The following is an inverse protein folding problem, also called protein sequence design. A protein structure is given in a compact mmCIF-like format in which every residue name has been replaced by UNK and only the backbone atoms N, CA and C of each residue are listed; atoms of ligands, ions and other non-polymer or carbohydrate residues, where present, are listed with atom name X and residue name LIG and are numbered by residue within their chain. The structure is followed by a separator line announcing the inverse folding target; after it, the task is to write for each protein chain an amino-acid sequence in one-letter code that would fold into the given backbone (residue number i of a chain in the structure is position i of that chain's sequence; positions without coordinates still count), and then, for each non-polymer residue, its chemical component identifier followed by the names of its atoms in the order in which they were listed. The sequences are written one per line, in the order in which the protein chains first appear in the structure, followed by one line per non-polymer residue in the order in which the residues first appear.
data_IF_890534908402
#
_entry.id   IF_890534908402
#
_cell.length_a   1.000
_cell.length_b   1.000
_cell.length_c   1.000
_cell.angle_alpha   90.00
_cell.angle_beta   90.00
_cell.angle_gamma   90.00
#
_symmetry.space_group_name_H-M   'P 1'
#
loop_
_entity.id
_entity.type
_entity.pdbx_description
1 polymer ?
#
# COMPACT_ATOMS: atom_id res chain seq x y z
N UNK A 1 -14.95 25.12 20.68
CA UNK A 1 -14.30 24.43 19.65
C UNK A 1 -12.83 24.50 19.50
N UNK A 2 -11.99 23.70 21.06
CA UNK A 2 -10.71 23.36 20.51
C UNK A 2 -9.88 23.52 19.23
N UNK A 3 -9.34 24.38 18.53
CA UNK A 3 -8.89 24.00 17.38
C UNK A 3 -7.53 23.55 17.19
N UNK A 4 -7.89 21.91 16.80
CA UNK A 4 -6.90 20.79 16.93
C UNK A 4 -5.97 21.11 16.04
N UNK A 5 -4.75 21.78 16.90
CA UNK A 5 -3.52 21.92 15.47
C UNK A 5 -3.14 20.90 14.63
N UNK A 6 -3.32 21.32 13.28
CA UNK A 6 -2.96 19.94 12.08
C UNK A 6 -1.21 19.55 12.93
N UNK A 7 -1.27 18.40 12.66
CA UNK A 7 -0.01 17.38 12.80
C UNK A 7 1.22 18.18 11.75
N UNK A 8 2.16 18.09 12.54
CA UNK A 8 3.35 18.47 11.87
C UNK A 8 3.36 17.67 10.62
N UNK A 9 3.94 18.30 9.40
CA UNK A 9 4.60 17.69 8.24
C UNK A 9 5.98 17.87 8.01
N UNK A 10 6.06 16.61 7.54
CA UNK A 10 8.03 16.28 6.80
C UNK A 10 7.52 15.87 5.61
N UNK A 11 8.48 16.52 4.89
CA UNK A 11 9.07 15.57 2.75
C UNK A 11 9.15 14.08 3.17
N UNK A 12 8.26 13.58 2.70
CA UNK A 12 8.54 12.04 2.80
C UNK A 12 10.07 11.58 1.49
N UNK A 13 11.27 11.39 2.07
CA UNK A 13 12.35 11.36 0.82
C UNK A 13 12.52 12.16 0.27
N UNK A 14 13.30 11.89 -1.27
CA UNK A 14 13.00 12.74 -2.26
C UNK A 14 11.37 13.39 -3.00
N UNK A 15 10.69 12.27 -2.83
CA UNK A 15 9.01 12.65 -3.25
C UNK A 15 8.53 14.14 -3.63
N UNK A 16 8.72 14.64 -2.78
CA UNK A 16 8.32 16.44 -2.57
C UNK A 16 7.05 15.83 -2.00
N UNK A 17 6.82 15.20 -1.31
CA UNK A 17 5.34 14.98 -0.65
C UNK A 17 5.77 15.43 0.58
N UNK A 18 4.66 16.21 1.10
CA UNK A 18 4.67 16.75 2.25
C UNK A 18 3.72 15.49 3.23
N UNK A 19 3.74 14.63 3.98
CA UNK A 19 3.23 14.04 4.96
C UNK A 19 2.92 14.24 6.38
N UNK A 20 1.68 13.92 7.08
CA UNK A 20 1.53 14.09 8.03
C UNK A 20 2.72 13.63 8.78
N UNK A 21 3.43 13.64 10.10
CA UNK A 21 4.21 12.63 10.93
C UNK A 21 3.26 11.26 11.42
N UNK A 22 2.16 11.70 11.41
CA UNK A 22 0.86 9.89 11.52
C UNK A 22 0.50 9.53 10.56
N UNK A 23 0.67 8.65 9.83
CA UNK A 23 -0.12 8.28 8.63
C UNK A 23 -1.45 7.09 8.89
N UNK A 24 -2.24 7.15 8.39
CA UNK A 24 -3.55 6.20 8.37
C UNK A 24 -3.83 5.33 8.01
N UNK A 25 -3.28 3.76 8.71
CA UNK A 25 -3.21 2.48 7.87
C UNK A 25 -4.76 2.00 8.25
N UNK A 26 -4.83 1.15 7.02
CA UNK A 26 -6.51 1.01 6.27
C UNK A 26 -6.55 -0.59 6.83
N UNK A 27 -5.41 -1.47 6.99
CA UNK A 27 -5.62 -2.59 7.44
C UNK A 27 -7.13 -3.51 8.47
N UNK A 28 -7.17 -2.77 9.40
CA UNK A 28 -8.77 -2.75 10.16
C UNK A 28 -9.73 -2.54 9.47
N UNK A 29 -9.78 -1.68 8.76
CA UNK A 29 -11.19 -1.21 7.57
C UNK A 29 -11.08 -2.37 6.76
N UNK A 30 -10.27 -3.11 6.32
CA UNK A 30 -10.45 -4.91 5.49
C UNK A 30 -11.79 -5.52 6.35
N UNK A 31 -11.90 -5.68 7.61
CA UNK A 31 -12.64 -6.37 8.24
C UNK A 31 -11.27 -7.45 9.08
N UNK A 32 -9.87 -7.02 9.34
CA UNK A 32 -9.15 -7.65 10.10
C UNK A 32 -9.59 -8.84 11.25
N UNK A 33 -10.10 -7.68 11.80
CA UNK A 33 -10.02 -8.39 13.34
C UNK A 33 -11.77 -8.75 13.65
N UNK A 34 -12.55 -7.50 13.35
CA UNK A 34 -14.09 -7.93 13.23
C UNK A 34 -14.87 -7.03 12.09
N UNK A 35 -16.04 -7.93 11.44
CA UNK A 35 -16.88 -6.95 10.89
C UNK A 35 -17.24 -5.59 11.28
N UNK A 36 -16.73 -4.23 10.53
CA UNK A 36 -17.25 -3.14 10.95
C UNK A 36 -18.88 -2.76 9.78
N UNK A 37 -19.17 -2.10 10.57
CA UNK A 37 -20.31 -1.19 9.75
C UNK A 37 -19.55 -0.28 8.47
N UNK A 38 -20.09 -0.10 7.62
CA UNK A 38 -19.60 0.38 6.14
C UNK A 38 -18.94 2.02 6.43
N UNK A 39 -20.54 2.73 7.14
CA UNK A 39 -20.99 3.77 7.71
C UNK A 39 -19.72 4.25 8.67
N UNK A 40 -19.31 3.12 9.66
CA UNK A 40 -18.63 3.74 11.05
C UNK A 40 -16.89 3.88 10.14
N UNK A 41 -16.50 2.45 8.92
CA UNK A 41 -15.61 2.54 8.91
C UNK A 41 -14.96 3.84 8.21
N UNK A 42 -15.74 3.85 6.95
CA UNK A 42 -15.85 5.51 6.43
C UNK A 42 -15.70 6.68 7.66
N UNK A 43 -16.76 7.19 8.10
CA UNK A 43 -16.35 8.17 8.79
C UNK A 43 -15.22 8.36 9.56
N UNK A 44 -14.61 6.95 10.49
CA UNK A 44 -13.17 6.78 10.96
C UNK A 44 -11.88 7.42 9.71
N UNK A 45 -11.95 7.29 8.40
CA UNK A 45 -11.40 8.17 7.65
C UNK A 45 -11.66 9.52 7.36
N UNK A 46 -12.80 10.07 7.28
CA UNK A 46 -13.21 11.05 7.47
C UNK A 46 -12.80 11.86 8.40
N UNK A 47 -13.08 11.41 9.70
CA UNK A 47 -12.21 11.86 11.00
C UNK A 47 -10.50 11.82 10.85
N UNK A 48 -10.40 11.01 10.31
CA UNK A 48 -8.42 11.52 10.28
C UNK A 48 -7.94 12.02 9.29
N UNK A 49 -8.57 12.33 8.29
CA UNK A 49 -8.52 13.75 7.76
C UNK A 49 -9.20 14.63 8.34
N UNK A 50 -9.72 15.20 8.42
CA UNK A 50 -10.59 16.39 9.84
C UNK A 50 -9.44 16.13 10.58
N UNK A 51 -8.79 15.72 11.33
CA UNK A 51 -7.72 15.94 12.11
C UNK A 51 -6.27 16.51 11.74
N UNK A 52 -6.12 16.15 10.49
CA UNK A 52 -5.43 16.39 9.51
C UNK A 52 -4.14 15.79 8.99
N UNK A 53 -4.64 14.06 9.44
CA UNK A 53 -4.00 13.57 9.07
C UNK A 53 -4.08 13.49 7.38
N UNK A 54 -2.65 13.21 6.36
CA UNK A 54 -2.83 13.15 4.72
C UNK A 54 -1.81 12.33 4.40
N UNK A 55 -1.43 10.93 5.41
CA UNK A 55 -1.11 9.92 4.80
C UNK A 55 -1.81 8.90 4.94
N UNK A 56 -2.70 8.18 3.80
CA UNK A 56 -3.32 7.23 3.68
C UNK A 56 -3.00 5.71 3.27
N UNK A 57 -2.56 4.82 4.32
CA UNK A 57 -1.88 3.63 3.47
C UNK A 57 -3.04 2.51 3.85
N UNK A 58 -3.16 1.87 2.11
CA UNK A 58 -4.17 0.81 2.31
C UNK A 58 -3.38 -0.19 1.31
N UNK A 59 -4.41 -1.33 1.33
CA UNK A 59 -3.77 -2.80 0.48
C UNK A 59 -5.16 -2.91 -0.36
N UNK A 60 -4.70 -3.69 -1.87
CA UNK A 60 -5.82 -4.79 -2.39
C UNK A 60 -5.78 -6.06 -1.58
N UNK A 61 -4.76 -6.55 -0.79
CA UNK A 61 -5.33 -7.11 0.25
C UNK A 61 -6.11 -7.14 1.71
N UNK A 62 -6.36 -5.89 1.51
CA UNK A 62 -7.29 -5.59 3.02
C UNK A 62 -8.56 -5.61 2.97
N UNK A 63 -9.48 -6.90 3.81
CA UNK A 63 -10.07 -7.42 3.27
C UNK A 63 -10.65 -7.45 1.32
N UNK A 64 -9.74 -8.13 0.88
CA UNK A 64 -9.84 -8.56 -0.60
C UNK A 64 -10.30 -7.27 -1.34
N UNK A 65 -10.07 -6.02 -1.58
CA UNK A 65 -10.25 -4.35 -1.70
C UNK A 65 -11.48 -3.80 -0.57
N UNK A 66 -11.98 -4.35 0.19
CA UNK A 66 -13.07 -4.07 1.13
C UNK A 66 -12.25 -2.32 1.49
N UNK A 67 -11.07 -2.43 2.49
CA UNK A 67 -11.09 -1.13 2.69
C UNK A 67 -10.41 -0.39 1.62
N UNK A 68 -10.28 -0.77 0.58
CA UNK A 68 -9.99 0.42 -0.81
C UNK A 68 -11.04 1.44 -0.93
N UNK A 69 -11.88 0.37 -1.11
CA UNK A 69 -13.33 0.93 -1.31
C UNK A 69 -13.98 1.90 -0.45
N UNK A 70 -14.12 1.31 0.83
CA UNK A 70 -14.42 2.59 2.37
C UNK A 70 -14.04 3.64 1.97
N UNK A 71 -12.28 3.53 2.16
CA UNK A 71 -11.41 4.87 1.82
C UNK A 71 -11.49 5.72 0.46
N UNK A 72 -11.77 5.18 -1.15
CA UNK A 72 -12.38 5.59 -1.98
C UNK A 72 -13.79 6.67 -1.88
N UNK A 73 -14.50 5.52 -0.75
CA UNK A 73 -16.07 6.15 -0.35
C UNK A 73 -15.92 7.71 0.16
N UNK A 74 -14.37 7.82 0.73
CA UNK A 74 -14.22 9.31 1.97
C UNK A 74 -13.29 9.99 1.08
N UNK A 75 -12.56 9.35 0.24
CA UNK A 75 -11.55 10.29 -0.67
C UNK A 75 -12.63 11.40 -1.34
N UNK A 76 -13.76 11.01 -2.09
CA UNK A 76 -14.39 11.65 -2.67
C UNK A 76 -15.12 12.89 -1.88
N UNK A 77 -15.04 12.88 -0.53
CA UNK A 77 -15.72 14.52 0.20
C UNK A 77 -14.57 15.24 0.52
N UNK A 78 -13.13 15.14 0.22
CA UNK A 78 -11.84 15.66 0.33
C UNK A 78 -11.48 15.97 -1.14
N UNK A 79 -10.78 17.21 -1.06
CA UNK A 79 -9.79 17.51 -2.30
C UNK A 79 -9.03 16.31 -2.49
N UNK A 80 -8.83 15.94 -3.54
CA UNK A 80 -7.61 15.00 -3.75
C UNK A 80 -6.17 15.17 -3.76
N UNK A 81 -5.91 16.24 -4.04
CA UNK A 81 -4.73 16.63 -4.12
C UNK A 81 -4.29 16.86 -2.74
N UNK A 82 -5.34 17.38 -1.26
CA UNK A 82 -4.78 17.18 -0.48
C UNK A 82 -3.70 16.66 0.91
N UNK A 83 -4.58 14.84 0.28
CA UNK A 83 -4.17 13.56 0.51
C UNK A 83 -3.11 12.84 -0.59
N UNK A 84 -1.99 12.51 0.44
CA UNK A 84 -0.97 11.05 -0.01
C UNK A 84 -1.86 9.99 0.24
N UNK A 85 -1.73 9.39 -1.16
CA UNK A 85 -2.57 7.77 -0.82
C UNK A 85 -1.77 6.95 -1.23
N UNK A 86 -0.98 6.24 -0.63
CA UNK A 86 -0.34 5.27 -0.76
C UNK A 86 -1.08 3.26 -0.75
N UNK A 87 -0.94 2.80 -1.51
CA UNK A 87 -1.41 1.45 -1.59
C UNK A 87 -0.38 0.48 -1.94
N UNK A 88 -0.76 -0.89 -2.23
CA UNK A 88 0.52 -1.94 -2.90
C UNK A 88 0.43 -2.53 -3.73
N UNK A 89 1.31 -3.13 -4.31
CA UNK A 89 1.26 -4.04 -5.70
C UNK A 89 1.67 -5.21 -4.95
N UNK A 90 1.59 -6.44 -6.07
CA UNK A 90 2.49 -7.50 -5.30
C UNK A 90 0.83 -9.10 -5.35
N UNK A 91 -0.29 -8.02 -5.19
CA UNK A 91 -1.32 -9.30 -5.09
C UNK A 91 -2.40 -8.37 -6.21
N UNK A 92 -3.04 -9.47 -6.90
CA UNK A 92 -4.42 -8.91 -8.15
C UNK A 92 -5.50 -9.36 -7.23
N UNK A 93 -6.58 -8.98 -7.44
CA UNK A 93 -8.13 -9.74 -6.38
C UNK A 93 -8.59 -10.44 -8.21
N UNK A 94 -8.47 -11.41 -7.98
CA UNK A 94 -9.77 -12.75 -8.64
C UNK A 94 -11.56 -12.51 -8.37
N UNK A 95 -12.17 -12.20 -9.34
CA UNK A 95 -13.23 -11.75 -8.68
C UNK A 95 -14.51 -13.04 -9.07
N UNK A 96 -13.44 -13.59 -10.10
CA UNK A 96 -14.40 -15.85 -10.41
C UNK A 96 -13.80 -16.48 -9.56
N UNK A 97 -13.00 -15.68 -8.15
CA UNK A 97 -12.63 -17.29 -7.41
C UNK A 97 -12.88 -16.89 -5.99
N UNK A 98 -13.78 -17.37 -5.27
CA UNK A 98 -14.01 -17.38 -3.41
C UNK A 98 -12.55 -17.43 -3.37
N UNK A 99 -12.64 -16.43 -1.58
CA UNK A 99 -11.44 -16.67 -1.02
C UNK A 99 -10.93 -17.75 -0.41
N UNK A 100 -9.44 -17.82 -0.14
CA UNK A 100 -9.01 -18.94 -0.02
C UNK A 100 -9.74 -18.70 2.05
N UNK A 101 -9.36 -20.02 2.49
CA UNK A 101 -10.25 -20.35 3.49
C UNK A 101 -9.61 -19.68 5.21
N UNK A 102 -7.91 -19.67 5.22
CA UNK A 102 -7.16 -18.65 5.44
C UNK A 102 -6.93 -17.18 5.07
N UNK A 103 -8.15 -16.34 4.79
CA UNK A 103 -7.86 -14.92 4.38
C UNK A 103 -7.19 -14.13 5.15
N UNK A 104 -6.66 -14.30 6.40
CA UNK A 104 -6.06 -13.56 7.56
C UNK A 104 -6.97 -12.39 8.03
N UNK A 105 -8.88 -12.56 6.99
CA UNK A 105 -9.51 -11.46 7.33
C UNK A 105 -10.83 -12.11 7.90
N UNK A 106 -11.29 -11.92 8.77
CA UNK A 106 -13.50 -12.17 9.05
C UNK A 106 -14.26 -11.88 7.89
N UNK A 107 -14.02 -10.71 7.56
CA UNK A 107 -14.47 -10.20 6.34
C UNK A 107 -14.37 -9.91 5.34
N UNK A 108 -14.41 -8.64 4.70
CA UNK A 108 -14.06 -8.51 3.01
C UNK A 108 -14.74 -9.13 1.78
N UNK A 109 -14.20 -8.16 0.29
CA UNK A 109 -15.09 -9.18 -0.53
C UNK A 109 -14.69 -10.87 -1.05
N UNK A 110 -15.60 -10.81 -1.67
CA UNK A 110 -16.11 -12.15 -2.39
C UNK A 110 -15.00 -12.55 -3.12
N UNK A 111 -13.58 -12.48 -3.38
CA UNK A 111 -12.54 -12.64 -4.08
C UNK A 111 -11.34 -12.97 -3.23
N UNK A 112 -10.57 -13.77 -4.63
CA UNK A 112 -9.19 -14.84 -4.06
C UNK A 112 -8.22 -13.33 -4.46
N UNK A 113 -7.45 -13.39 -3.34
CA UNK A 113 -5.96 -12.53 -3.24
C UNK A 113 -5.10 -13.56 -4.27
N UNK A 114 -4.23 -12.81 -5.46
CA UNK A 114 -3.62 -13.49 -6.08
C UNK A 114 -2.17 -13.12 -6.16
N UNK A 115 -1.22 -14.15 -5.86
CA UNK A 115 0.02 -13.62 -5.54
C UNK A 115 0.77 -13.32 -7.03
N UNK A 116 1.21 -12.06 -7.47
CA UNK A 116 1.92 -12.15 -8.90
C UNK A 116 3.10 -10.81 -8.76
N UNK A 117 3.91 -11.05 -8.73
CA UNK A 117 5.03 -9.85 -8.66
C UNK A 117 5.48 -9.94 -10.03
N UNK A 118 4.96 -10.31 -11.36
CA UNK A 118 5.28 -9.76 -12.36
C UNK A 118 4.72 -8.64 -12.87
N UNK A 119 4.93 -7.51 -13.79
CA UNK A 119 4.84 -6.59 -14.12
C UNK A 119 3.70 -6.22 -14.94
N UNK A 120 2.98 -7.70 -15.17
CA UNK A 120 1.77 -7.21 -15.72
C UNK A 120 0.06 -7.71 -14.51
N UNK A 121 1.12 -8.35 -13.14
CA UNK A 121 0.57 -8.19 -12.33
C UNK A 121 0.15 -7.56 -11.32
N UNK A 122 1.52 -6.46 -11.41
CA UNK A 122 1.71 -5.44 -11.12
C UNK A 122 0.26 -4.33 -11.13
N UNK A 123 0.75 -4.05 -12.37
CA UNK A 123 -0.25 -2.98 -13.68
C UNK A 123 -1.61 -3.51 -12.72
N UNK A 124 -2.09 -4.60 -13.66
CA UNK A 124 -3.15 -5.44 -12.80
C UNK A 124 -3.63 -4.64 -11.92
N UNK A 125 -2.78 -4.69 -10.61
CA UNK A 125 -2.84 -4.42 -9.35
C UNK A 125 -3.17 -2.60 -9.11
N UNK A 126 -2.55 -2.56 -10.05
CA UNK A 126 -2.63 -0.87 -9.82
C UNK A 126 -3.96 -0.67 -9.90
N UNK A 127 -4.22 -1.03 -11.92
CA UNK A 127 -5.57 -0.48 -12.48
C UNK A 127 -7.12 -1.19 -11.56
N UNK A 128 -7.14 -2.42 -11.10
CA UNK A 128 -7.60 -2.27 -9.46
C UNK A 128 -7.63 -1.15 -8.71
N UNK A 129 -6.59 -1.32 -8.11
CA UNK A 129 -7.07 -0.23 -7.28
C UNK A 129 -7.39 1.25 -7.48
N UNK A 130 -6.95 1.60 -8.41
CA UNK A 130 -7.83 2.75 -9.37
C UNK A 130 -9.00 3.23 -8.93
N UNK A 131 -9.69 1.88 -9.55
CA UNK A 131 -11.01 1.39 -10.08
C UNK A 131 -11.50 1.60 -8.71
N UNK A 132 -11.22 0.52 -7.02
CA UNK A 132 -11.71 0.45 -6.10
C UNK A 132 -11.51 1.29 -5.44
N UNK A 133 -10.53 2.71 -5.07
CA UNK A 133 -10.67 3.57 -4.87
C UNK A 133 -10.68 4.81 -5.42
N UNK A 134 -11.95 4.63 -6.63
CA UNK A 134 -12.35 5.71 -7.45
C UNK A 134 -11.42 7.06 -7.91
N UNK A 135 -10.32 7.02 -7.84
CA UNK A 135 -9.22 7.68 -8.21
C UNK A 135 -8.80 7.82 -9.55
N UNK A 136 -8.38 8.78 -10.33
CA UNK A 136 -6.92 8.42 -11.37
C UNK A 136 -5.34 8.59 -11.05
N UNK A 137 -5.29 9.07 -9.31
CA UNK A 137 -4.27 8.81 -9.30
C UNK A 137 -3.80 8.25 -7.68
N UNK A 138 -3.05 7.72 -7.72
CA UNK A 138 -1.73 6.67 -6.36
C UNK A 138 -0.91 7.90 -6.38
N UNK A 139 -0.38 8.12 -5.04
CA UNK A 139 0.77 9.06 -4.95
C UNK A 139 2.09 8.03 -4.88
N UNK A 140 2.04 7.37 -3.74
CA UNK A 140 2.87 6.29 -3.57
C UNK A 140 2.44 4.45 -3.92
N UNK A 141 3.09 3.68 -4.32
CA UNK A 141 3.11 2.06 -4.47
C UNK A 141 4.11 1.37 -4.00
N UNK A 142 3.76 0.44 -2.85
CA UNK A 142 4.70 -0.36 -2.15
C UNK A 142 4.45 -2.19 -2.50
N UNK A 143 5.81 -2.55 -3.24
CA UNK A 143 5.62 -3.75 -3.32
C UNK A 143 5.71 -4.55 -1.92
N UNK A 144 4.04 -5.73 -1.76
CA UNK A 144 3.67 -6.15 -0.64
C UNK A 144 4.07 -7.76 -0.04
N UNK A 145 4.82 -7.83 1.03
CA UNK A 145 5.03 -8.83 1.60
C UNK A 145 5.99 -10.03 0.64
N UNK A 146 7.08 -8.88 0.18
CA UNK A 146 8.15 -9.89 -0.24
C UNK A 146 8.97 -10.34 0.99
N UNK A 147 8.77 -10.91 1.86
CA UNK A 147 9.09 -11.19 3.20
C UNK A 147 9.00 -12.63 3.57
N UNK A 148 10.35 -13.01 4.56
CA UNK A 148 10.51 -14.45 4.94
C UNK A 148 9.34 -15.19 5.31
N UNK A 149 8.35 -14.01 6.22
CA UNK A 149 7.05 -14.29 6.78
C UNK A 149 5.96 -14.42 6.02
N UNK A 150 5.86 -14.23 4.88
CA UNK A 150 4.84 -14.17 3.98
C UNK A 150 5.51 -15.28 3.14
N UNK A 151 6.66 -15.79 2.53
CA UNK A 151 6.27 -16.91 1.30
C UNK A 151 7.51 -18.05 2.13
N UNK A 152 7.94 -17.96 3.59
CA UNK A 152 9.24 -19.06 3.96
C UNK A 152 10.63 -18.70 3.00
N UNK A 153 11.63 -19.28 4.21
CA UNK A 153 13.18 -19.12 3.70
C UNK A 153 13.09 -20.05 2.21
N UNK A 154 12.67 -20.66 1.81
CA UNK A 154 12.82 -21.54 1.03
C UNK A 154 12.37 -20.63 -0.77
N UNK A 155 11.58 -19.90 -0.75
CA UNK A 155 11.28 -19.29 -1.74
C UNK A 155 11.00 -17.92 -1.89
N UNK A 156 11.47 -17.05 -0.36
CA UNK A 156 11.62 -15.90 -0.54
C UNK A 156 12.85 -15.09 -1.62
N UNK A 157 14.01 -15.84 -2.06
CA UNK A 157 14.95 -15.38 -2.83
C UNK A 157 14.63 -15.63 -4.24
N UNK A 158 13.62 -16.56 -4.66
CA UNK A 158 12.89 -16.37 -5.98
C UNK A 158 11.81 -15.43 -5.40
N UNK A 159 11.02 -14.84 -4.98
CA UNK A 159 10.26 -14.11 -4.72
C UNK A 159 10.70 -12.61 -5.16
N UNK A 160 11.61 -12.38 -4.68
CA UNK A 160 12.07 -10.77 -4.21
C UNK A 160 13.21 -11.29 -6.01
N UNK A 161 13.30 -11.83 -6.32
CA UNK A 161 14.04 -12.27 -8.37
C UNK A 161 13.10 -11.66 -8.49
N UNK A 162 11.63 -12.35 -8.79
CA UNK A 162 10.63 -11.93 -9.19
C UNK A 162 9.83 -10.34 -9.24
N UNK A 163 10.09 -9.56 -7.77
CA UNK A 163 9.27 -9.14 -7.27
C UNK A 163 10.34 -7.47 -7.83
N UNK A 164 11.67 -7.24 -8.39
CA UNK A 164 12.56 -7.16 -8.48
C UNK A 164 12.54 -6.62 -10.38
N UNK A 165 12.69 -7.57 -10.27
CA UNK A 165 12.18 -8.35 -12.38
C UNK A 165 10.66 -8.07 -12.82
N UNK A 166 9.64 -7.56 -12.44
CA UNK A 166 8.70 -7.56 -12.30
C UNK A 166 7.98 -6.35 -12.03
N UNK A 167 7.56 -6.22 -10.59
CA UNK A 167 6.81 -5.49 -9.95
C UNK A 167 7.78 -3.75 -10.18
N UNK A 168 9.11 -4.07 -9.43
CA UNK A 168 9.81 -3.04 -9.26
C UNK A 168 10.09 -2.23 -10.59
N UNK A 169 10.09 -2.96 -11.61
CA UNK A 169 10.27 -2.33 -12.72
C UNK A 169 9.07 -1.95 -13.84
N UNK A 170 7.53 -2.62 -13.48
CA UNK A 170 6.31 -1.34 -13.74
C UNK A 170 6.49 -0.37 -12.66
N UNK A 171 6.60 -0.49 -11.67
CA UNK A 171 6.10 0.80 -10.94
C UNK A 171 7.63 1.84 -11.03
N UNK A 172 8.75 1.24 -11.41
CA UNK A 172 10.12 2.53 -11.85
C UNK A 172 9.18 3.27 -12.70
N UNK A 173 9.01 2.59 -14.33
CA UNK A 173 8.31 3.27 -14.72
C UNK A 173 7.04 4.21 -14.71
N UNK A 174 6.05 3.66 -14.06
CA UNK A 174 5.06 4.57 -13.29
C UNK A 174 5.47 5.77 -12.74
N UNK A 175 6.34 5.86 -11.91
CA UNK A 175 7.18 6.78 -11.42
C UNK A 175 7.88 7.63 -12.33
N UNK A 176 8.75 7.08 -13.49
CA UNK A 176 9.17 7.63 -14.40
C UNK A 176 8.22 8.91 -15.36
N UNK A 177 7.53 8.19 -15.45
CA UNK A 177 6.56 8.88 -16.60
C UNK A 177 5.29 9.82 -15.46
N UNK A 178 5.94 9.74 -14.12
CA UNK A 178 5.50 11.00 -13.48
C UNK A 178 4.04 10.59 -12.48
N UNK A 179 3.50 9.27 -13.27
CA UNK A 179 2.31 8.94 -12.89
C UNK A 179 1.68 8.82 -10.86
N UNK A 180 3.31 8.05 -10.34
CA UNK A 180 3.41 8.60 -9.22
C UNK A 180 4.42 9.04 -8.47
N UNK A 181 4.60 9.21 -7.31
CA UNK A 181 6.07 10.03 -6.72
C UNK A 181 6.98 8.94 -6.06
N UNK A 182 6.76 8.04 -5.82
CA UNK A 182 7.72 7.00 -4.93
C UNK A 182 7.13 5.31 -4.47
N UNK A 183 8.27 4.93 -4.73
CA UNK A 183 8.15 3.39 -4.47
C UNK A 183 8.75 2.87 -3.23
N UNK A 184 8.28 1.98 -2.99
CA UNK A 184 8.60 1.09 -1.84
C UNK A 184 8.45 -0.39 -1.40
N UNK A 185 8.84 -0.80 0.08
CA UNK A 185 7.87 -2.30 0.23
C UNK A 185 7.63 -2.25 1.21
N UNK A 186 6.44 -2.75 1.50
CA UNK A 186 5.82 -3.15 2.92
C UNK A 186 5.63 -4.35 2.72
N UNK A 187 5.86 -4.64 4.67
CA UNK A 187 6.73 -6.02 4.38
C UNK A 187 6.54 -6.14 5.97
N UNK A 188 6.24 -7.30 6.59
CA UNK A 188 6.66 -7.66 8.13
C UNK A 188 7.15 -8.29 8.70
N UNK A 189 8.45 -8.39 7.99
CA UNK A 189 9.98 -8.76 8.93
C UNK A 189 11.10 -8.42 7.73
N UNK A 190 12.32 -7.92 7.61
CA UNK A 190 13.11 -7.66 7.26
C UNK A 190 13.62 -8.31 6.46
N UNK A 191 14.38 -8.15 4.77
CA UNK A 191 14.70 -8.57 4.15
C UNK A 191 15.41 -8.98 4.26
N UNK A 192 16.07 -10.65 4.21
CA UNK A 192 17.21 -11.27 4.82
C UNK A 192 18.64 -10.33 3.96
N UNK A 193 19.71 -9.91 4.32
CA UNK A 193 20.79 -8.82 3.73
C UNK A 193 21.65 -9.69 2.93
N UNK A 194 21.39 -11.11 2.63
CA UNK A 194 21.97 -12.12 2.05
C UNK A 194 21.37 -12.24 0.86
N UNK A 195 20.03 -11.54 0.52
CA UNK A 195 18.77 -11.81 -0.55
C UNK A 195 18.80 -10.38 -1.17
N UNK A 196 19.05 -9.34 0.00
CA UNK A 196 18.79 -7.65 -0.51
C UNK A 196 20.33 -7.50 -0.81
N UNK A 197 20.33 -7.36 -2.39
CA UNK A 197 21.89 -6.76 -2.56
C UNK A 197 21.39 -5.39 -3.33
N UNK A 198 20.80 -4.54 -2.55
CA UNK A 198 20.24 -3.40 -3.53
C UNK A 198 21.33 -2.33 -4.22
N UNK A 199 21.35 -1.76 -5.32
CA UNK A 199 21.60 -0.57 -6.41
C UNK A 199 22.80 0.04 -5.60
N UNK A 200 23.94 0.56 -5.81
CA UNK A 200 24.87 0.99 -5.26
C UNK A 200 24.57 2.31 -4.53
N UNK A 201 23.57 3.06 -5.42
CA UNK A 201 23.32 4.35 -5.05
C UNK A 201 21.74 4.40 -4.00
N UNK A 202 20.84 2.83 -3.79
CA UNK A 202 20.26 2.56 -3.00
C UNK A 202 21.08 2.51 -1.55
N UNK A 203 21.70 1.72 -1.41
CA UNK A 203 22.99 1.38 -0.85
C UNK A 203 23.88 2.44 0.10
N UNK A 204 24.16 3.01 -1.03
CA UNK A 204 24.69 4.45 0.23
C UNK A 204 23.83 5.76 0.63
N UNK A 205 22.51 5.36 0.37
CA UNK A 205 21.50 6.36 1.16
C UNK A 205 21.17 5.41 2.49
N UNK A 206 21.21 4.08 2.08
CA UNK A 206 21.13 3.48 3.28
C UNK A 206 22.20 3.36 4.40
N UNK A 207 23.51 3.51 4.07
CA UNK A 207 24.66 3.75 4.37
C UNK A 207 24.07 4.98 5.26
N UNK A 208 24.19 5.93 4.82
CA UNK A 208 23.89 7.96 5.09
C UNK A 208 22.82 7.90 6.04
N UNK A 209 21.65 7.25 6.02
CA UNK A 209 20.83 7.06 6.98
C UNK A 209 21.17 6.53 8.38
N UNK A 210 22.08 5.72 8.46
CA UNK A 210 22.34 5.23 9.70
C UNK A 210 21.57 3.63 10.13
N UNK A 211 21.74 3.32 9.04
CA UNK A 211 20.79 1.82 8.82
C UNK A 211 22.21 1.23 9.30
N UNK A 212 21.75 0.15 10.32
CA UNK A 212 22.46 -1.01 10.67
C UNK A 212 21.75 -2.24 10.43
#
# INVERSE_FOLDING_TARGET
MVAVSAFPRRVLGRTRLEVSILGFGTAPLGDLFARLDDAVAIATVERAFALGINLLDSSPLYGRGLAEHRCGTALRRVRRGDIVLCTKVGRWMDPFQSPAEDSGFVGGQPHRAVFDYSYDGAMRSVEQSLLRLGTGRIDLLLIHDVDVWTHGRDAIEQRFREAMGGAYVALDKLRGEGVIKGIGVGVNEAIPPEIFNPPADVKALIDKAGGK
#
